data_IF_452195614582
#
_entry.id   IF_452195614582
#
_cell.length_a   1.000
_cell.length_b   1.000
_cell.length_c   1.000
_cell.angle_alpha   90.00
_cell.angle_beta   90.00
_cell.angle_gamma   90.00
#
_symmetry.space_group_name_H-M   'P 1'
#
loop_
_entity.id
_entity.type
_entity.pdbx_description
1 polymer ?
#
# COMPACT_ATOMS: atom_id res chain seq x y z
N UNK A 1 -5.22 -34.47 -6.49
CA UNK A 1 -4.79 -32.98 -7.16
C UNK A 1 -5.67 -32.06 -6.72
N UNK A 2 -5.48 -31.19 -6.69
CA UNK A 2 -6.08 -30.00 -6.01
C UNK A 2 -6.42 -29.31 -7.31
N UNK A 3 -7.90 -29.50 -7.94
CA UNK A 3 -8.36 -28.55 -8.93
C UNK A 3 -7.76 -26.97 -8.52
N UNK A 4 -7.29 -26.35 -9.29
CA UNK A 4 -7.02 -25.04 -9.50
C UNK A 4 -8.23 -25.02 -10.37
N UNK A 5 -9.30 -23.98 -9.40
CA UNK A 5 -10.67 -23.69 -10.35
C UNK A 5 -9.95 -22.89 -11.27
N UNK A 6 -10.56 -22.95 -12.90
CA UNK A 6 -9.91 -22.23 -13.44
C UNK A 6 -10.75 -20.44 -13.10
N UNK A 7 -9.91 -19.70 -13.68
CA UNK A 7 -10.33 -18.12 -13.24
C UNK A 7 -11.12 -18.58 -14.87
N UNK A 8 -11.83 -17.26 -15.13
CA UNK A 8 -12.48 -17.08 -16.16
C UNK A 8 -11.31 -16.20 -17.22
N UNK A 9 -10.73 -16.67 -18.65
CA UNK A 9 -10.02 -15.98 -19.30
C UNK A 9 -9.63 -14.53 -19.15
N UNK A 10 -8.95 -14.19 -18.60
CA UNK A 10 -8.74 -12.97 -18.34
C UNK A 10 -8.65 -12.14 -19.75
N UNK A 11 -9.83 -10.53 -19.39
CA UNK A 11 -10.02 -10.04 -20.26
C UNK A 11 -9.10 -8.70 -20.97
N UNK A 12 -8.22 -8.87 -20.23
CA UNK A 12 -7.18 -7.47 -20.64
C UNK A 12 -5.57 -8.19 -19.85
N UNK A 13 -4.91 -6.84 -20.56
CA UNK A 13 -3.59 -6.85 -20.22
C UNK A 13 -3.03 -6.92 -18.52
N UNK A 14 -4.13 -5.80 -17.75
CA UNK A 14 -4.41 -5.20 -16.39
C UNK A 14 -4.49 -6.34 -15.11
N UNK A 15 -5.78 -7.37 -16.09
CA UNK A 15 -5.96 -8.52 -15.23
C UNK A 15 -5.27 -9.57 -15.44
N UNK A 16 -5.03 -9.77 -16.36
CA UNK A 16 -3.83 -10.36 -16.51
C UNK A 16 -2.54 -10.15 -15.25
N UNK A 17 -1.98 -9.26 -15.23
CA UNK A 17 -0.70 -9.14 -14.39
C UNK A 17 -1.35 -8.57 -12.98
N UNK A 18 -2.50 -8.74 -12.55
CA UNK A 18 -2.87 -8.84 -11.22
C UNK A 18 -3.04 -10.22 -10.96
N UNK A 19 -3.46 -11.39 -11.80
CA UNK A 19 -3.86 -12.79 -11.46
C UNK A 19 -2.46 -13.51 -11.41
N UNK A 20 -1.37 -12.69 -12.48
CA UNK A 20 -0.25 -13.49 -12.21
C UNK A 20 0.36 -13.03 -10.83
N UNK A 21 0.34 -11.99 -10.21
CA UNK A 21 1.04 -10.79 -9.37
C UNK A 21 0.34 -11.83 -7.86
N UNK A 22 -0.76 -11.99 -7.69
CA UNK A 22 -1.56 -12.83 -6.77
C UNK A 22 -1.09 -14.39 -6.91
N UNK A 23 -0.95 -15.10 -7.92
CA UNK A 23 -0.34 -16.20 -7.97
C UNK A 23 0.90 -16.28 -7.81
N UNK A 24 1.67 -15.79 -7.83
CA UNK A 24 2.96 -15.78 -7.31
C UNK A 24 3.13 -15.13 -5.79
N UNK A 25 2.28 -14.12 -4.91
CA UNK A 25 2.39 -13.79 -3.95
C UNK A 25 1.20 -15.17 -3.36
N UNK A 26 0.83 -15.68 -3.54
CA UNK A 26 -0.25 -16.80 -2.97
C UNK A 26 0.07 -18.01 -3.66
N UNK A 27 1.35 -18.82 -3.42
CA UNK A 27 1.69 -19.76 -4.37
C UNK A 27 1.07 -21.18 -3.65
N UNK A 28 -0.26 -21.93 -4.57
CA UNK A 28 -0.70 -23.14 -3.85
C UNK A 28 0.22 -24.34 -4.96
N UNK A 29 0.50 -24.12 -5.83
CA UNK A 29 1.61 -24.94 -6.51
C UNK A 29 2.44 -24.00 -7.57
N UNK A 30 3.40 -25.20 -8.35
CA UNK A 30 3.88 -24.61 -9.06
C UNK A 30 4.13 -23.84 -9.94
N UNK A 31 4.48 -22.19 -10.24
CA UNK A 31 3.78 -21.74 -11.56
C UNK A 31 5.21 -21.99 -12.45
N UNK A 32 5.05 -22.45 -13.87
CA UNK A 32 5.91 -23.06 -14.56
C UNK A 32 5.42 -21.89 -16.07
N UNK A 33 6.31 -21.38 -16.93
CA UNK A 33 5.73 -20.41 -18.21
C UNK A 33 4.74 -21.57 -18.48
N UNK A 34 4.58 -22.68 -18.68
CA UNK A 34 3.60 -23.61 -19.20
C UNK A 34 2.39 -23.80 -19.26
N UNK A 35 2.62 -23.28 -17.77
CA UNK A 35 1.48 -23.53 -16.74
C UNK A 35 0.82 -21.93 -16.93
N UNK A 36 1.44 -20.88 -16.80
CA UNK A 36 1.25 -19.46 -16.80
C UNK A 36 0.16 -19.08 -18.56
N UNK A 37 0.84 -19.60 -19.54
CA UNK A 37 0.32 -20.15 -20.89
C UNK A 37 -0.87 -20.57 -20.56
N UNK A 38 -1.40 -21.50 -19.97
CA UNK A 38 -2.27 -22.44 -19.97
C UNK A 38 -3.15 -21.71 -19.22
N UNK A 39 -2.79 -20.86 -18.20
CA UNK A 39 -3.97 -20.33 -17.11
C UNK A 39 -4.72 -19.02 -17.13
N UNK A 40 -3.44 -18.23 -18.00
CA UNK A 40 -4.01 -17.29 -18.59
C UNK A 40 -4.19 -16.94 -20.00
N UNK A 41 -4.06 -18.22 -21.26
CA UNK A 41 -4.64 -18.60 -22.54
C UNK A 41 -3.68 -17.62 -23.10
N UNK A 42 -2.74 -17.33 -22.88
CA UNK A 42 -1.68 -16.82 -23.82
C UNK A 42 -0.55 -17.39 -24.39
N UNK A 43 0.07 -16.84 -25.43
CA UNK A 43 1.33 -17.25 -26.19
C UNK A 43 2.22 -16.96 -25.15
N UNK A 44 3.37 -18.23 -25.42
CA UNK A 44 5.00 -18.18 -24.55
C UNK A 44 5.09 -16.78 -24.42
N UNK A 45 5.44 -16.40 -25.42
CA UNK A 45 5.79 -14.57 -25.74
C UNK A 45 5.25 -13.39 -25.08
N UNK A 46 3.98 -13.49 -24.58
CA UNK A 46 2.91 -12.91 -24.44
C UNK A 46 3.30 -12.95 -22.59
N UNK A 47 3.49 -14.32 -22.68
CA UNK A 47 3.22 -14.95 -20.91
C UNK A 47 5.10 -14.29 -20.73
N UNK A 48 5.87 -14.12 -21.48
CA UNK A 48 7.31 -13.71 -21.05
C UNK A 48 7.46 -12.36 -20.82
N UNK A 49 6.80 -11.64 -21.93
CA UNK A 49 6.40 -10.19 -22.12
C UNK A 49 5.81 -9.83 -20.41
N UNK A 50 4.12 -10.65 -20.03
CA UNK A 50 3.92 -9.93 -18.93
C UNK A 50 4.83 -10.49 -17.71
N UNK A 51 5.18 -11.39 -17.54
CA UNK A 51 5.87 -11.54 -16.60
C UNK A 51 7.34 -10.47 -16.10
N UNK A 52 7.82 -10.34 -17.56
CA UNK A 52 8.81 -9.28 -17.49
C UNK A 52 8.44 -7.55 -16.72
N UNK A 53 8.15 -7.29 -17.41
CA UNK A 53 6.78 -6.23 -17.01
C UNK A 53 6.20 -6.32 -15.27
N UNK A 54 5.58 -7.25 -14.87
CA UNK A 54 5.50 -7.37 -13.66
C UNK A 54 7.15 -7.74 -12.61
N UNK A 55 7.82 -8.03 -12.88
CA UNK A 55 8.98 -8.48 -11.97
C UNK A 55 9.40 -7.01 -12.15
N UNK A 56 9.42 -5.91 -13.48
CA UNK A 56 10.31 -4.54 -12.96
C UNK A 56 8.98 -3.95 -12.28
N UNK A 57 7.97 -4.32 -12.30
CA UNK A 57 6.94 -3.43 -11.48
C UNK A 57 7.35 -3.86 -9.74
N UNK A 58 7.45 -4.81 -9.75
CA UNK A 58 7.74 -5.78 -8.28
C UNK A 58 8.96 -5.13 -7.52
N UNK A 59 10.14 -5.14 -8.60
CA UNK A 59 11.84 -4.97 -7.95
C UNK A 59 11.59 -3.55 -8.01
N UNK A 60 10.54 -2.72 -8.64
CA UNK A 60 10.79 -1.30 -8.20
C UNK A 60 9.83 -0.56 -7.02
N UNK A 61 8.69 -1.11 -6.78
CA UNK A 61 7.96 -0.76 -5.91
C UNK A 61 8.56 -1.93 -4.34
N UNK A 62 8.47 -3.12 -4.68
CA UNK A 62 8.61 -3.86 -3.59
C UNK A 62 10.25 -4.75 -3.37
N UNK A 63 10.75 -4.49 -2.08
CA UNK A 63 12.29 -5.20 -2.76
C UNK A 63 12.34 -6.88 -2.61
N UNK A 64 11.38 -7.19 -3.60
CA UNK A 64 11.04 -8.19 -4.14
C UNK A 64 12.01 -8.71 -5.23
N UNK A 65 12.33 -9.90 -5.28
CA UNK A 65 13.48 -10.77 -6.89
C UNK A 65 12.16 -11.97 -6.86
N UNK A 66 12.13 -12.43 -8.41
CA UNK A 66 11.57 -13.64 -9.12
C UNK A 66 12.89 -14.11 -8.98
N UNK A 67 13.02 -15.34 -9.07
CA UNK A 67 13.78 -16.39 -9.51
C UNK A 67 13.10 -17.89 -10.03
N UNK A 68 13.50 -18.40 -11.00
CA UNK A 68 12.97 -19.69 -11.38
C UNK A 68 13.95 -20.69 -11.25
N UNK A 69 12.86 -21.83 -10.70
CA UNK A 69 13.34 -23.55 -10.18
C UNK A 69 12.77 -23.88 -11.28
N UNK A 70 13.70 -25.25 -11.85
CA UNK A 70 12.79 -26.24 -12.47
C UNK A 70 11.70 -26.91 -11.76
N UNK A 71 11.72 -27.65 -10.62
CA UNK A 71 10.58 -28.10 -9.55
C UNK A 71 9.74 -27.10 -9.14
N UNK A 72 10.25 -26.02 -8.83
CA UNK A 72 9.07 -24.79 -8.11
C UNK A 72 8.73 -24.17 -9.09
N UNK A 73 9.08 -23.87 -10.28
CA UNK A 73 8.60 -22.56 -11.14
C UNK A 73 9.14 -21.22 -10.58
N UNK A 74 8.23 -20.36 -10.95
CA UNK A 74 8.66 -18.52 -10.53
C UNK A 74 8.65 -19.10 -9.19
N UNK A 75 9.48 -18.43 -8.37
CA UNK A 75 8.95 -17.77 -6.99
C UNK A 75 9.76 -16.68 -6.70
N UNK A 76 8.62 -16.03 -5.75
CA UNK A 76 9.49 -14.36 -5.25
C UNK A 76 10.05 -14.91 -4.19
N UNK A 77 11.14 -13.97 -3.51
CA UNK A 77 11.65 -13.81 -2.41
C UNK A 77 12.00 -12.89 -2.30
N UNK A 78 12.20 -12.69 -0.72
CA UNK A 78 12.92 -10.96 -0.25
C UNK A 78 11.58 -11.55 1.64
N UNK A 79 12.25 -10.40 2.08
CA UNK A 79 11.56 -10.05 3.74
C UNK A 79 9.95 -10.28 3.30
N UNK A 80 9.20 -10.79 4.62
CA UNK A 80 8.22 -10.79 4.93
C UNK A 80 7.35 -9.78 5.05
N UNK A 81 7.85 -8.59 5.11
CA UNK A 81 7.40 -7.26 4.99
C UNK A 81 6.99 -6.74 3.70
N UNK A 82 7.95 -6.83 2.78
CA UNK A 82 8.23 -6.56 1.67
C UNK A 82 6.79 -7.41 0.53
N UNK A 83 6.41 -8.76 1.09
CA UNK A 83 6.20 -9.69 0.60
C UNK A 83 4.26 -8.83 1.15
N UNK A 84 4.06 -8.94 2.32
CA UNK A 84 2.80 -8.17 2.57
C UNK A 84 2.38 -6.87 2.11
N UNK A 85 3.38 -5.86 2.04
CA UNK A 85 3.23 -4.67 0.92
C UNK A 85 2.83 -5.01 -0.24
N UNK A 86 3.59 -5.63 -0.79
CA UNK A 86 2.95 -6.49 -2.65
C UNK A 86 1.74 -6.87 -2.47
N UNK A 87 1.30 -7.75 -1.57
CA UNK A 87 0.22 -8.48 -1.45
C UNK A 87 -0.86 -7.50 -1.28
N UNK A 88 -0.71 -6.38 -0.24
CA UNK A 88 -2.00 -5.60 -0.30
C UNK A 88 -1.56 -4.66 -1.18
N UNK A 89 -0.57 -4.43 -2.17
CA UNK A 89 -0.73 -3.17 -3.43
C UNK A 89 -1.61 -4.07 -4.51
N UNK A 90 -1.46 -5.36 -4.75
CA UNK A 90 -2.26 -6.43 -5.63
C UNK A 90 -3.45 -7.04 -5.34
N UNK A 91 -3.50 -6.90 -3.93
CA UNK A 91 -4.95 -6.73 -3.92
C UNK A 91 -5.78 -5.60 -4.12
N UNK A 92 -5.36 -4.99 -3.49
CA UNK A 92 -6.43 -3.88 -3.73
C UNK A 92 -6.77 -3.12 -5.10
N UNK A 93 -5.44 -3.52 -6.15
CA UNK A 93 -6.19 -3.14 -7.31
C UNK A 93 -7.26 -4.46 -7.94
N UNK A 94 -6.63 -5.56 -7.78
CA UNK A 94 -7.47 -6.84 -7.93
C UNK A 94 -8.98 -6.52 -7.18
N UNK A 95 -9.52 -6.20 -6.43
CA UNK A 95 -10.58 -5.70 -5.59
C UNK A 95 -11.14 -4.76 -5.91
N UNK A 96 -10.67 -3.49 -6.67
CA UNK A 96 -11.32 -2.43 -7.53
C UNK A 96 -11.35 -2.77 -8.84
N UNK A 97 -10.64 -3.71 -9.28
CA UNK A 97 -10.98 -3.61 -10.99
C UNK A 97 -11.76 -4.86 -11.49
N UNK A 98 -11.30 -6.08 -10.48
CA UNK A 98 -11.13 -7.60 -10.85
C UNK A 98 -11.72 -8.35 -9.79
N UNK A 99 -12.78 -7.69 -8.54
CA UNK A 99 -13.38 -8.12 -7.12
C UNK A 99 -13.62 -10.05 -7.35
N UNK A 100 -14.05 -10.34 -8.64
CA UNK A 100 -14.58 -11.60 -8.56
C UNK A 100 -13.27 -13.09 -8.55
N UNK A 101 -12.29 -11.87 -8.84
CA UNK A 101 -11.16 -12.97 -8.95
C UNK A 101 -10.13 -12.95 -7.44
N UNK A 102 -10.72 -12.20 -6.94
CA UNK A 102 -10.29 -12.10 -5.59
C UNK A 102 -10.71 -13.58 -4.64
N UNK A 103 -11.76 -13.91 -4.84
CA UNK A 103 -12.27 -15.49 -3.91
C UNK A 103 -11.36 -16.40 -4.63
N UNK A 104 -11.52 -16.22 -6.30
CA UNK A 104 -10.83 -17.64 -6.80
C UNK A 104 -9.21 -17.51 -6.70
N UNK A 105 -8.71 -16.82 -6.27
CA UNK A 105 -7.09 -16.62 -6.16
C UNK A 105 -6.86 -16.89 -4.42
N UNK A 106 -7.53 -16.46 -3.89
CA UNK A 106 -7.14 -16.89 -2.44
C UNK A 106 -8.12 -17.59 -1.72
N UNK A 107 -9.00 -18.26 -2.30
CA UNK A 107 -9.53 -19.44 -1.65
C UNK A 107 -8.76 -20.95 -1.56
N UNK A 108 -7.86 -21.05 -2.67
CA UNK A 108 -7.35 -22.39 -2.23
C UNK A 108 -5.92 -21.94 -1.73
N UNK A 109 -5.66 -21.29 -1.78
CA UNK A 109 -4.10 -20.31 -0.51
C UNK A 109 -4.15 -19.99 0.76
N UNK A 110 -6.02 -20.45 1.18
CA UNK A 110 -6.36 -20.00 2.46
C UNK A 110 -6.78 -21.21 3.00
N UNK A 111 -7.25 -22.22 1.76
CA UNK A 111 -7.93 -23.86 2.44
C UNK A 111 -7.24 -24.71 3.17
N UNK A 112 -6.04 -24.62 2.97
CA UNK A 112 -5.11 -25.35 3.94
C UNK A 112 -5.37 -25.40 5.45
N UNK A 113 -5.61 -23.93 5.97
CA UNK A 113 -5.84 -23.40 7.68
C UNK A 113 -7.42 -23.45 7.49
N UNK A 114 -8.15 -23.55 6.31
CA UNK A 114 -9.30 -22.93 6.74
C UNK A 114 -10.64 -24.02 5.80
N UNK A 115 -10.11 -25.40 5.95
CA UNK A 115 -10.57 -26.33 4.65
C UNK A 115 -12.62 -26.23 5.08
N UNK A 116 -13.18 -25.74 5.98
CA UNK A 116 -14.29 -25.98 6.97
C UNK A 116 -15.42 -24.95 6.02
N UNK A 117 -14.65 -23.66 5.75
CA UNK A 117 -15.67 -22.14 5.13
C UNK A 117 -14.88 -22.12 4.13
N UNK A 118 -15.60 -21.10 3.10
CA UNK A 118 -15.29 -20.37 1.91
C UNK A 118 -14.55 -19.00 2.83
N UNK A 119 -14.11 -18.49 1.57
CA UNK A 119 -13.66 -17.14 1.98
C UNK A 119 -14.42 -16.22 2.00
N UNK A 120 -15.58 -16.04 1.66
CA UNK A 120 -16.85 -15.63 1.39
C UNK A 120 -17.21 -15.49 2.96
N UNK A 121 -17.37 -16.74 3.42
CA UNK A 121 -18.58 -17.12 4.12
C UNK A 121 -17.85 -16.98 5.32
N UNK A 122 -16.47 -16.70 5.62
CA UNK A 122 -15.41 -16.47 6.84
C UNK A 122 -15.45 -14.80 6.82
N UNK A 123 -15.79 -14.12 5.63
CA UNK A 123 -15.66 -12.72 6.00
C UNK A 123 -16.78 -11.85 6.16
N UNK A 124 -17.72 -12.65 5.60
CA UNK A 124 -19.47 -12.48 6.45
C UNK A 124 -19.10 -12.59 7.87
N UNK A 125 -19.02 -13.72 8.24
CA UNK A 125 -19.25 -14.38 9.83
C UNK A 125 -18.41 -13.40 10.47
N UNK A 126 -17.34 -12.26 10.09
CA UNK A 126 -16.06 -11.37 10.56
C UNK A 126 -16.71 -10.05 10.07
N UNK A 127 -17.04 -9.73 9.62
CA UNK A 127 -18.02 -8.56 9.00
C UNK A 127 -18.31 -7.61 9.78
N UNK A 128 -19.40 -8.11 10.58
CA UNK A 128 -19.74 -7.06 12.29
C UNK A 128 -19.06 -6.43 12.87
N UNK A 129 -17.47 -6.97 13.14
CA UNK A 129 -16.58 -6.84 13.80
C UNK A 129 -15.77 -5.07 13.67
N UNK A 130 -15.82 -4.83 11.97
CA UNK A 130 -15.75 -4.14 11.51
C UNK A 130 -16.79 -2.90 11.17
N UNK A 131 -17.61 -3.33 11.84
CA UNK A 131 -18.76 -2.23 11.45
C UNK A 131 -19.48 -2.05 13.32
N UNK A 132 -18.61 -2.78 13.96
CA UNK A 132 -18.50 -2.68 15.97
C UNK A 132 -18.86 -0.88 16.24
N UNK A 133 -19.27 -0.84 16.85
CA UNK A 133 -19.14 0.92 17.66
C UNK A 133 -17.34 1.27 18.49
N UNK A 134 -16.38 0.02 18.69
CA UNK A 134 -15.80 -0.22 19.18
C UNK A 134 -14.69 0.69 18.00
N UNK A 135 -14.52 0.37 16.82
CA UNK A 135 -13.90 1.10 15.64
C UNK A 135 -13.92 2.74 15.89
N UNK A 136 -13.48 3.73 16.11
CA UNK A 136 -13.14 5.41 16.15
C UNK A 136 -14.52 5.26 14.97
N UNK A 137 -15.11 6.34 15.19
CA UNK A 137 -16.17 6.74 13.70
C UNK A 137 -15.01 7.69 12.77
N UNK A 138 -13.96 8.16 13.12
CA UNK A 138 -12.71 8.16 12.61
C UNK A 138 -12.13 7.11 11.58
N UNK A 139 -12.73 6.47 11.56
CA UNK A 139 -11.88 4.52 10.56
C UNK A 139 -13.14 3.96 10.24
N UNK A 140 -14.29 4.92 9.65
CA UNK A 140 -15.43 4.67 8.61
C UNK A 140 -14.70 3.87 7.38
N UNK A 141 -14.67 2.48 7.39
CA UNK A 141 -14.12 1.81 6.07
C UNK A 141 -15.08 1.91 5.32
N UNK A 142 -14.89 1.85 3.89
CA UNK A 142 -15.43 1.59 2.89
C UNK A 142 -16.07 -0.14 2.50
N UNK A 143 -16.91 -0.65 1.81
CA UNK A 143 -17.08 -2.13 2.01
C UNK A 143 -15.92 -2.69 1.28
N UNK A 144 -15.19 -1.71 0.18
CA UNK A 144 -13.81 -2.49 -0.12
C UNK A 144 -12.89 -2.81 0.37
N UNK A 145 -12.59 -1.65 1.42
CA UNK A 145 -11.51 -1.84 2.40
C UNK A 145 -11.71 -2.63 3.15
N UNK A 146 -12.76 -3.33 3.77
CA UNK A 146 -13.23 -3.70 4.67
C UNK A 146 -13.18 -5.23 4.03
N UNK A 147 -13.46 -5.32 3.12
CA UNK A 147 -12.95 -6.54 2.24
C UNK A 147 -11.31 -7.13 2.00
N UNK A 148 -10.68 -6.07 1.94
CA UNK A 148 -9.59 -6.14 1.87
C UNK A 148 -8.71 -6.19 3.31
N UNK A 149 -9.03 -5.34 4.26
CA UNK A 149 -8.79 -5.61 5.81
C UNK A 149 -8.79 -7.22 5.98
N UNK A 150 -9.92 -8.07 5.78
CA UNK A 150 -10.45 -9.49 6.02
C UNK A 150 -10.00 -10.39 5.48
N UNK A 151 -9.35 -10.08 4.31
CA UNK A 151 -8.56 -11.01 3.27
C UNK A 151 -7.18 -10.70 4.01
N UNK A 152 -6.86 -10.17 4.54
CA UNK A 152 -5.20 -9.03 4.65
C UNK A 152 -5.21 -10.16 6.05
N UNK A 153 -6.00 -10.23 7.00
CA UNK A 153 -5.89 -10.59 8.61
C UNK A 153 -6.58 -12.09 8.09
N UNK A 154 -7.43 -12.58 6.75
CA UNK A 154 -7.13 -14.04 7.01
C UNK A 154 -5.99 -14.70 6.39
N UNK A 155 -5.60 -13.92 6.06
CA UNK A 155 -3.90 -14.65 5.00
C UNK A 155 -2.66 -14.35 5.99
N UNK A 156 -2.49 -13.15 6.85
CA UNK A 156 -2.08 -13.51 8.45
C UNK A 156 -2.36 -14.78 9.26
N UNK A 157 -3.82 -14.96 9.76
CA UNK A 157 -4.29 -16.18 10.52
C UNK A 157 -4.04 -17.22 9.34
N UNK A 158 -3.92 -17.62 8.37
CA UNK A 158 -3.48 -18.73 7.54
C UNK A 158 -2.29 -18.71 8.04
N UNK A 159 -1.85 -17.79 8.21
CA UNK A 159 0.41 -18.18 8.42
C UNK A 159 0.44 -18.83 9.62
N UNK A 160 -0.02 -18.08 10.34
CA UNK A 160 -0.07 -18.29 11.89
C UNK A 160 -0.37 -20.34 12.07
N UNK A 161 -1.23 -20.67 11.32
CA UNK A 161 -2.01 -22.54 11.42
C UNK A 161 -1.28 -23.21 10.66
N UNK A 162 -0.08 -22.85 10.04
CA UNK A 162 1.23 -23.87 9.55
C UNK A 162 1.57 -23.06 8.23
N UNK A 163 1.61 -22.18 8.25
CA UNK A 163 2.31 -21.31 6.48
C UNK A 163 3.89 -21.57 6.93
N UNK A 164 4.93 -20.89 6.03
CA UNK A 164 6.22 -21.09 5.71
C UNK A 164 6.58 -20.49 6.57
N UNK A 165 7.86 -20.85 7.57
CA UNK A 165 8.55 -20.30 8.32
C UNK A 165 9.11 -18.75 8.41
N UNK A 166 9.11 -18.50 6.51
CA UNK A 166 8.86 -17.37 6.59
C UNK A 166 8.39 -15.87 6.12
N UNK A 167 6.60 -16.19 6.19
CA UNK A 167 6.01 -15.28 6.51
C UNK A 167 5.86 -14.98 7.78
N UNK A 168 6.61 -15.37 8.90
CA UNK A 168 6.99 -14.20 10.31
C UNK A 168 7.69 -12.91 10.22
N UNK A 169 7.40 -11.90 10.60
CA UNK A 169 7.81 -10.74 10.58
C UNK A 169 9.12 -10.21 12.17
N UNK A 170 9.78 -10.96 12.34
CA UNK A 170 10.72 -11.18 13.00
C UNK A 170 11.45 -9.30 12.75
N UNK A 171 11.39 -8.69 14.03
CA UNK A 171 12.62 -7.06 13.90
C UNK A 171 12.32 -6.84 12.55
N UNK A 172 10.82 -6.15 11.93
CA UNK A 172 10.88 -5.70 11.26
C UNK A 172 10.67 -4.34 10.97
N UNK A 173 10.78 -4.24 12.25
CA UNK A 173 10.51 -2.23 12.44
C UNK A 173 11.82 -2.04 13.49
N UNK A 174 12.55 -0.81 13.14
CA UNK A 174 12.89 0.03 13.86
C UNK A 174 12.18 0.65 15.27
N UNK A 175 12.97 0.49 16.44
CA UNK A 175 12.08 0.99 18.01
C UNK A 175 11.29 2.42 17.35
N UNK A 176 11.48 3.30 16.93
CA UNK A 176 11.14 4.28 16.63
C UNK A 176 10.02 4.32 15.94
N UNK A 177 9.68 3.09 14.50
CA UNK A 177 8.54 3.02 13.82
C UNK A 177 7.62 2.25 14.50
N UNK A 178 7.99 1.56 15.58
CA UNK A 178 7.32 0.17 16.20
C UNK A 178 6.41 1.79 16.74
N UNK A 179 7.21 2.72 17.71
CA UNK A 179 6.30 3.59 18.86
C UNK A 179 5.97 4.35 17.71
N UNK A 180 5.63 4.98 16.76
CA UNK A 180 5.15 5.75 15.72
C UNK A 180 3.79 4.46 15.56
N UNK A 181 3.33 3.62 15.29
CA UNK A 181 2.16 2.75 15.02
C UNK A 181 2.00 2.70 16.58
N UNK A 182 2.04 1.99 17.65
CA UNK A 182 2.00 2.03 19.05
C UNK A 182 1.18 3.12 19.39
N UNK A 183 1.60 4.57 19.21
CA UNK A 183 0.72 5.93 19.40
C UNK A 183 -0.52 5.84 18.00
N UNK A 184 -1.22 5.21 17.53
CA UNK A 184 -1.96 5.32 16.54
C UNK A 184 -3.38 4.89 17.08
N UNK A 185 -4.31 5.68 16.50
CA UNK A 185 -5.60 5.58 16.94
C UNK A 185 -6.29 3.89 16.45
N UNK A 186 -5.46 3.70 15.28
CA UNK A 186 -5.86 2.43 14.82
C UNK A 186 -4.99 1.10 15.82
N UNK A 187 -4.86 1.51 17.04
CA UNK A 187 -3.62 0.56 17.17
C UNK A 187 -4.75 -0.76 17.93
N UNK A 188 -5.56 0.59 18.66
CA UNK A 188 -6.24 -0.35 19.19
C UNK A 188 -7.63 -1.65 18.60
N UNK A 189 -7.87 -0.87 17.27
CA UNK A 189 -8.68 -1.40 15.96
C UNK A 189 -7.66 -2.84 15.81
N UNK A 190 -6.20 -2.72 15.60
CA UNK A 190 -5.49 -3.73 15.27
C UNK A 190 -5.63 -4.52 15.97
N UNK A 191 -5.46 -4.32 17.09
CA UNK A 191 -5.42 -5.63 18.47
C UNK A 191 -7.00 -6.49 18.80
N UNK A 192 -7.85 -5.39 18.68
CA UNK A 192 -9.09 -6.00 18.21
C UNK A 192 -9.44 -7.18 16.75
N UNK A 193 -8.96 -6.67 15.64
CA UNK A 193 -9.01 -7.69 14.52
C UNK A 193 -8.13 -8.84 15.02
N UNK A 194 -6.23 -8.92 15.00
CA UNK A 194 -5.67 -9.73 15.36
C UNK A 194 -6.04 -10.82 16.53
N UNK A 195 -7.03 -10.55 17.86
CA UNK A 195 -7.62 -11.18 18.46
C UNK A 195 -8.34 -12.46 17.99
N UNK A 196 -9.54 -11.50 17.30
CA UNK A 196 -11.05 -12.31 16.40
C UNK A 196 -9.89 -13.04 15.13
N UNK A 197 -8.80 -12.42 14.24
CA UNK A 197 -8.80 -13.05 13.25
C UNK A 197 -7.75 -14.30 13.54
N UNK A 198 -6.99 -13.99 14.09
CA UNK A 198 -5.49 -15.07 14.77
C UNK A 198 -5.62 -15.73 15.84
N UNK A 199 -6.19 -15.15 16.93
CA UNK A 199 -6.92 -16.12 18.37
C UNK A 199 -5.73 -16.31 19.14
N UNK A 200 -4.74 -17.44 19.83
CA UNK A 200 -4.36 -17.73 20.92
C UNK A 200 -2.96 -17.79 19.98
N UNK A 201 -2.43 -17.22 19.17
CA UNK A 201 -1.10 -17.20 18.81
C UNK A 201 0.09 -16.53 19.85
N UNK A 202 1.40 -17.07 19.80
CA UNK A 202 2.32 -16.40 20.39
C UNK A 202 2.32 -15.13 20.49
N UNK A 203 3.14 -14.58 21.17
CA UNK A 203 2.77 -13.06 22.40
C UNK A 203 3.38 -11.95 21.09
N UNK A 204 4.87 -12.55 21.15
CA UNK A 204 5.64 -12.30 19.58
C UNK A 204 4.92 -11.97 18.29
N UNK A 205 4.14 -13.19 17.58
CA UNK A 205 3.81 -12.96 16.94
C UNK A 205 2.34 -12.94 16.50
N UNK A 206 1.38 -12.40 17.51
CA UNK A 206 0.23 -11.43 17.62
C UNK A 206 1.01 -9.91 17.97
N UNK A 207 2.20 -9.51 18.41
CA UNK A 207 2.21 -8.17 18.35
C UNK A 207 2.89 -7.37 17.04
N UNK A 208 3.58 -8.52 16.17
CA UNK A 208 4.15 -8.42 14.64
C UNK A 208 2.85 -8.14 13.72
N UNK A 209 2.08 -8.86 14.15
CA UNK A 209 0.57 -9.05 13.22
C UNK A 209 -0.33 -7.74 13.58
N UNK A 210 0.05 -7.37 14.94
CA UNK A 210 -0.92 -5.77 15.39
C UNK A 210 -0.24 -4.84 14.85
N UNK A 211 1.02 -4.80 14.99
CA UNK A 211 2.13 -3.19 14.19
C UNK A 211 1.48 -3.35 12.65
N UNK A 212 1.51 -4.41 11.92
CA UNK A 212 1.71 -4.61 10.28
C UNK A 212 -0.29 -4.29 10.59
N UNK A 213 -0.92 -5.05 10.87
CA UNK A 213 -2.06 -4.36 10.95
C UNK A 213 -2.35 -2.79 11.13
N UNK A 214 -1.95 -2.06 12.24
CA UNK A 214 -2.36 -0.87 12.43
C UNK A 214 -1.53 -0.04 11.10
N UNK A 215 -0.29 -0.55 10.62
CA UNK A 215 0.14 0.19 9.52
C UNK A 215 -1.28 0.05 8.24
N UNK A 216 -1.31 -1.32 7.84
CA UNK A 216 -2.48 -1.28 7.29
C UNK A 216 -3.38 -0.35 7.31
N UNK A 217 -4.47 -0.16 8.28
CA UNK A 217 -4.98 0.59 8.57
C UNK A 217 -5.23 1.77 8.61
N UNK A 218 -4.16 1.96 8.86
CA UNK A 218 -3.23 3.89 8.64
C UNK A 218 -3.03 4.14 7.26
N UNK A 219 -2.55 3.02 6.35
CA UNK A 219 -2.40 3.43 4.66
C UNK A 219 -3.80 3.38 3.93
N UNK A 220 -4.86 2.68 5.12
CA UNK A 220 -6.18 3.10 4.14
C UNK A 220 -6.71 3.99 4.88
N UNK A 221 -6.40 4.84 5.97
CA UNK A 221 -7.38 6.10 6.05
C UNK A 221 -7.27 6.92 4.99
N UNK A 222 -8.20 7.20 4.07
CA UNK A 222 -8.54 8.76 3.83
C UNK A 222 -7.99 9.67 4.82
N UNK A 223 -7.21 10.40 4.24
CA UNK A 223 -6.66 11.64 4.83
C UNK A 223 -7.90 12.26 4.19
N UNK A 224 -8.80 13.24 5.49
CA UNK A 224 -9.67 13.99 4.94
C UNK A 224 -8.97 14.96 4.77
N UNK A 225 -9.54 16.16 3.86
CA UNK A 225 -9.02 17.41 3.70
C UNK A 225 -8.66 18.42 5.04
N UNK A 226 -9.53 17.77 5.71
CA UNK A 226 -9.57 18.83 7.35
C UNK A 226 -8.76 18.05 8.21
N UNK A 227 -7.70 18.40 9.23
CA UNK A 227 -7.20 17.72 10.26
C UNK A 227 -8.44 17.44 11.17
N UNK A 228 -8.41 16.49 12.18
CA UNK A 228 -9.13 16.30 13.04
C UNK A 228 -8.32 16.54 14.42
N UNK A 229 -9.39 16.93 15.51
CA UNK A 229 -8.95 17.51 16.79
C UNK A 229 -7.66 16.28 17.67
N UNK A 230 -6.51 15.65 16.97
CA UNK A 230 -5.80 15.22 17.52
C UNK A 230 -4.21 15.99 17.22
N UNK A 231 -3.57 15.61 18.19
CA UNK A 231 -2.33 15.94 18.23
C UNK A 231 -1.64 15.53 17.28
N UNK A 232 -1.52 14.66 16.52
CA UNK A 232 -0.90 14.29 15.16
C UNK A 232 -0.95 15.05 14.33
N UNK A 233 -2.45 15.00 13.80
CA UNK A 233 -2.87 15.94 12.62
C UNK A 233 -2.80 17.60 12.78
N UNK A 234 -2.71 18.24 14.06
CA UNK A 234 -2.55 19.54 14.49
C UNK A 234 -0.63 19.75 14.47
N UNK A 235 -0.11 18.81 14.83
CA UNK A 235 1.43 18.85 14.04
C UNK A 235 1.57 19.15 12.69
N UNK A 236 0.99 18.00 11.96
CA UNK A 236 1.43 17.89 10.39
C UNK A 236 0.45 19.34 9.76
N UNK A 237 -0.17 19.84 10.06
CA UNK A 237 -0.49 20.98 9.63
C UNK A 237 -0.01 22.22 10.01
N UNK A 238 0.19 22.04 11.42
CA UNK A 238 1.44 23.34 11.65
C UNK A 238 2.69 23.29 10.45
N UNK A 239 3.29 21.65 10.43
CA UNK A 239 4.69 22.00 9.39
C UNK A 239 4.02 22.22 8.06
N UNK A 240 3.02 22.04 7.40
CA UNK A 240 2.02 22.23 6.42
C UNK A 240 2.26 23.94 5.87
N UNK A 241 1.38 24.82 7.35
CA UNK A 241 1.37 26.13 7.16
C UNK A 241 2.82 26.51 6.84
N UNK A 242 3.78 26.28 7.71
CA UNK A 242 5.44 26.48 7.41
C UNK A 242 5.96 26.21 6.43
N UNK A 243 5.73 24.87 5.55
CA UNK A 243 5.99 24.75 4.26
C UNK A 243 5.41 25.81 3.24
N UNK A 244 4.23 26.27 3.45
CA UNK A 244 3.45 27.30 2.64
C UNK A 244 4.27 28.45 2.68
N UNK A 245 4.61 28.74 4.33
CA UNK A 245 5.24 30.08 4.42
C UNK A 245 6.72 29.75 3.39
N UNK A 246 7.38 29.03 3.84
CA UNK A 246 8.81 28.46 2.87
C UNK A 246 8.22 28.83 1.54
N UNK A 247 7.02 28.62 0.97
CA UNK A 247 7.16 29.07 -0.60
C UNK A 247 6.73 29.68 -0.81
N UNK A 248 5.83 31.05 -0.24
CA UNK A 248 5.62 32.19 -0.42
C UNK A 248 6.90 33.01 -0.28
N UNK A 249 7.77 32.70 0.81
CA UNK A 249 8.91 33.84 0.74
C UNK A 249 10.22 33.42 -0.39
N UNK A 250 10.33 32.17 -0.50
CA UNK A 250 11.35 31.87 -1.36
C UNK A 250 10.46 31.98 -3.03
N UNK A 251 9.71 32.13 -3.41
CA UNK A 251 8.97 32.48 -4.46
C UNK A 251 8.55 34.02 -4.74
N UNK A 252 8.47 34.64 -3.81
CA UNK A 252 7.87 35.99 -3.69
C UNK A 252 6.83 36.20 -4.06
N UNK A 253 5.54 35.16 -3.66
CA UNK A 253 4.23 35.20 -4.00
C UNK A 253 3.53 35.14 -2.37
N UNK A 254 2.41 35.73 -2.35
CA UNK A 254 1.30 35.88 -1.74
C UNK A 254 0.39 34.68 -2.68
N UNK A 255 0.16 33.71 -2.16
CA UNK A 255 -0.69 32.30 -2.47
C UNK A 255 -2.04 32.79 -2.34
N UNK A 256 -2.53 32.54 -3.36
CA UNK A 256 -4.22 32.85 -2.98
C UNK A 256 -5.00 31.57 -2.58
N UNK A 257 -5.45 31.69 -2.01
CA UNK A 257 -6.11 30.58 -1.43
C UNK A 257 -5.70 29.35 -0.69
N UNK A 258 -4.76 29.84 0.51
CA UNK A 258 -3.84 29.14 0.97
C UNK A 258 -4.70 27.94 1.67
N UNK A 259 -5.47 28.39 2.11
CA UNK A 259 -6.24 27.22 3.37
C UNK A 259 -5.99 26.23 2.21
N UNK A 260 -6.62 26.51 0.69
CA UNK A 260 -6.95 24.96 0.08
C UNK A 260 -5.97 24.47 0.01
N UNK A 261 -4.47 25.24 -0.29
CA UNK A 261 -3.37 24.59 -0.53
C UNK A 261 -3.07 23.51 0.26
N UNK A 262 -3.06 24.36 1.67
CA UNK A 262 -3.00 23.59 2.75
C UNK A 262 -3.94 22.30 3.25
N UNK A 263 -4.91 22.33 2.68
CA UNK A 263 -5.84 21.37 2.84
C UNK A 263 -5.58 20.04 1.56
N UNK A 264 -5.27 20.47 0.75
CA UNK A 264 -4.43 19.23 -0.14
C UNK A 264 -3.66 19.06 0.35
N UNK A 265 -2.39 19.04 0.70
CA UNK A 265 -1.55 19.27 1.17
C UNK A 265 -1.07 18.20 2.57
N UNK A 266 -2.11 18.72 3.00
CA UNK A 266 -2.61 17.75 4.62
C UNK A 266 -3.26 16.08 3.82
N UNK A 267 -4.29 16.28 3.26
CA UNK A 267 -4.67 14.83 2.80
C UNK A 267 -3.40 13.93 1.55
N UNK A 268 -2.60 15.04 1.00
CA UNK A 268 -1.58 14.26 0.83
C UNK A 268 -0.10 13.69 1.41
N UNK A 269 0.42 14.36 2.33
CA UNK A 269 1.91 14.83 3.21
C UNK A 269 1.21 13.79 4.44
N UNK A 270 -0.32 13.32 4.92
CA UNK A 270 -0.26 12.47 5.80
C UNK A 270 -0.48 10.91 5.63
N UNK A 271 -0.42 10.86 3.92
CA UNK A 271 -0.35 9.58 3.19
C UNK A 271 1.49 9.48 3.18
N UNK A 272 2.26 10.33 2.87
CA UNK A 272 3.69 9.99 2.33
C UNK A 272 4.38 10.48 3.94
N UNK A 273 4.10 10.93 4.60
CA UNK A 273 5.07 10.96 5.94
C UNK A 273 4.99 9.37 6.13
N UNK A 274 3.49 8.68 6.32
CA UNK A 274 3.82 7.35 6.55
C UNK A 274 4.21 6.05 5.70
N UNK A 275 4.54 6.57 4.56
CA UNK A 275 4.82 5.93 3.25
C UNK A 275 6.79 6.16 3.51
N UNK A 276 7.03 7.31 3.87
CA UNK A 276 8.55 7.52 4.13
C UNK A 276 8.68 7.08 5.78
N UNK A 277 8.18 6.83 6.94
CA UNK A 277 8.39 6.68 7.45
C UNK A 277 8.82 4.56 7.57
N UNK A 278 8.08 4.48 6.81
CA UNK A 278 7.86 2.86 6.64
C UNK A 278 8.60 2.00 5.63
N UNK A 279 9.63 3.31 4.77
CA UNK A 279 10.45 3.09 3.51
C UNK A 279 9.50 2.37 2.21
N UNK A 280 8.17 3.05 2.09
CA UNK A 280 6.85 2.41 1.51
C UNK A 280 6.87 3.05 -0.26
N UNK A 281 7.58 2.11 -1.37
CA UNK A 281 7.44 3.01 -2.36
C UNK A 281 6.79 3.05 -3.34
N UNK A 282 6.56 4.10 -3.72
CA UNK A 282 5.59 4.24 -5.24
C UNK A 282 6.15 4.73 -6.22
N UNK A 283 4.96 4.42 -7.35
CA UNK A 283 5.49 4.79 -8.89
C UNK A 283 4.40 6.27 -9.13
N UNK A 284 5.67 7.31 -9.87
CA UNK A 284 5.04 8.00 -10.74
C UNK A 284 5.99 8.21 -11.85
N UNK A 285 5.08 8.79 -13.23
CA UNK A 285 6.40 9.05 -14.36
C UNK A 285 6.35 10.52 -14.18
N UNK A 286 5.74 11.23 -13.26
CA UNK A 286 5.57 12.62 -13.37
C UNK A 286 7.33 12.87 -12.63
N UNK A 287 8.28 11.82 -11.80
CA UNK A 287 9.34 12.15 -11.36
C UNK A 287 10.21 12.77 -12.25
N UNK A 288 10.21 11.92 -13.22
CA UNK A 288 11.64 11.93 -14.25
C UNK A 288 10.90 13.40 -15.65
N UNK A 289 9.68 13.34 -15.31
CA UNK A 289 9.46 14.54 -16.51
C UNK A 289 9.89 16.15 -15.17
N UNK A 290 8.90 16.43 -14.44
CA UNK A 290 9.06 17.43 -13.36
C UNK A 290 11.06 17.58 -13.58
N UNK A 291 11.96 16.51 -13.35
CA UNK A 291 13.27 16.44 -13.34
C UNK A 291 13.43 17.37 -14.54
N UNK A 292 13.11 16.91 -15.42
CA UNK A 292 13.65 17.20 -16.75
C UNK A 292 13.21 19.06 -16.92
N UNK A 293 11.99 18.68 -17.01
CA UNK A 293 11.44 20.39 -17.41
C UNK A 293 11.12 21.33 -16.04
N UNK A 294 10.88 21.19 -14.81
CA UNK A 294 10.28 22.17 -14.05
C UNK A 294 11.91 21.84 -12.66
N UNK A 295 13.11 21.69 -12.96
CA UNK A 295 14.39 21.75 -12.03
C UNK A 295 13.86 23.07 -10.85
N UNK A 296 13.77 23.66 -11.18
CA UNK A 296 13.13 24.88 -10.26
C UNK A 296 12.39 24.69 -8.99
N UNK A 297 11.19 24.26 -9.63
CA UNK A 297 9.86 23.79 -9.03
C UNK A 297 10.40 22.70 -7.74
N UNK A 298 10.75 21.78 -8.11
CA UNK A 298 11.29 20.62 -7.33
C UNK A 298 12.55 21.02 -6.17
N UNK A 299 13.31 21.92 -6.74
CA UNK A 299 14.16 22.34 -5.56
C UNK A 299 13.44 23.78 -4.88
N UNK A 300 12.67 24.48 -5.22
CA UNK A 300 11.98 25.15 -4.27
C UNK A 300 10.93 24.28 -3.56
N UNK A 301 10.29 23.12 -3.34
CA UNK A 301 9.65 21.78 -3.09
C UNK A 301 10.43 21.53 -1.47
N UNK A 302 11.80 20.88 -2.08
CA UNK A 302 12.59 20.50 -1.07
C UNK A 302 13.11 21.24 -0.06
N UNK A 303 13.35 22.68 -0.75
CA UNK A 303 13.65 23.64 0.33
C UNK A 303 12.13 23.92 1.57
N UNK A 304 11.14 24.22 0.88
CA UNK A 304 9.97 24.09 1.65
C UNK A 304 9.56 23.05 2.66
N UNK A 305 10.22 21.62 2.36
CA UNK A 305 9.58 20.41 3.23
C UNK A 305 10.75 20.21 4.08
N UNK A 306 11.75 20.61 4.16
CA UNK A 306 12.87 20.64 4.94
C UNK A 306 12.91 20.29 6.46
N UNK A 307 11.83 21.50 6.64
CA UNK A 307 11.41 21.19 8.11
C UNK A 307 10.46 20.28 8.57
N UNK A 308 9.71 19.89 7.63
CA UNK A 308 9.11 18.63 7.78
C UNK A 308 9.67 17.25 7.98
N UNK A 309 10.50 17.44 6.86
CA UNK A 309 11.52 16.20 6.82
C UNK A 309 12.41 15.67 7.82
N UNK A 310 12.13 17.41 9.01
CA UNK A 310 13.89 17.07 9.91
C UNK A 310 12.70 16.70 11.02
N UNK A 311 11.06 17.37 11.04
CA UNK A 311 10.30 16.97 12.30
C UNK A 311 10.42 15.64 12.33
N UNK A 312 9.52 15.15 11.04
CA UNK A 312 9.40 13.60 11.12
C UNK A 312 10.53 12.44 10.88
N UNK A 313 11.56 13.20 10.98
CA UNK A 313 13.38 12.40 10.98
C UNK A 313 12.86 11.47 9.35
N UNK A 314 12.39 11.97 8.49
CA UNK A 314 11.95 11.41 6.69
C UNK A 314 12.79 11.72 5.89
N UNK A 315 12.95 11.08 4.96
CA UNK A 315 13.35 11.72 3.82
C UNK A 315 12.36 11.21 2.34
N UNK A 316 11.60 12.38 2.06
CA UNK A 316 10.69 11.95 0.67
C UNK A 316 11.39 11.60 -0.85
N UNK A 317 10.96 10.46 -0.92
CA UNK A 317 11.52 10.06 -2.59
C UNK A 317 11.34 11.14 -3.29
N UNK A 318 12.06 10.77 -4.20
CA UNK A 318 12.02 11.70 -5.76
C UNK A 318 9.93 11.83 -5.72
N UNK A 319 9.79 10.46 -6.02
CA UNK A 319 8.51 10.32 -6.36
C UNK A 319 7.47 10.82 -5.46
N UNK A 320 7.81 11.11 -4.40
CA UNK A 320 6.55 12.02 -3.26
C UNK A 320 6.72 13.14 -3.38
N UNK A 321 8.43 13.64 -3.44
CA UNK A 321 8.57 15.22 -4.12
C UNK A 321 7.79 15.93 -4.94
N UNK A 322 7.83 14.86 -6.09
CA UNK A 322 7.21 15.49 -7.33
C UNK A 322 5.51 15.39 -7.24
N UNK A 323 5.13 14.69 -5.99
CA UNK A 323 3.58 14.91 -6.12
C UNK A 323 3.45 15.91 -5.28
N UNK A 324 4.05 16.16 -4.61
CA UNK A 324 3.90 17.43 -4.20
C UNK A 324 4.29 18.77 -4.38
N UNK A 325 5.33 18.51 -5.65
CA UNK A 325 5.98 19.58 -6.33
C UNK A 325 4.29 20.12 -7.01
N UNK A 326 3.59 19.12 -7.65
CA UNK A 326 2.42 19.41 -8.46
C UNK A 326 1.34 20.00 -7.40
N UNK A 327 1.20 20.16 -6.46
CA UNK A 327 0.38 20.19 -5.34
C UNK A 327 1.09 22.50 -5.66
N UNK A 328 1.68 22.11 -5.29
CA UNK A 328 2.73 23.62 -4.89
C UNK A 328 2.38 24.17 -6.32
N UNK A 329 2.77 23.85 -7.11
CA UNK A 329 3.40 24.19 -8.90
C UNK A 329 2.03 24.90 -9.23
N UNK A 330 0.90 23.80 -9.25
CA UNK A 330 -0.82 24.32 -9.69
C UNK A 330 -0.95 25.67 -9.06
N UNK A 331 -0.67 25.92 -7.41
CA UNK A 331 -1.00 27.27 -6.48
C UNK A 331 0.27 28.49 -7.33
N UNK A 332 1.28 27.99 -7.99
CA UNK A 332 2.11 29.02 -8.47
C UNK A 332 1.72 29.61 -9.52
N UNK A 333 1.53 28.75 -10.20
CA UNK A 333 0.80 29.04 -11.98
C UNK A 333 -0.56 29.81 -11.78
N UNK A 334 -1.47 29.71 -10.36
CA UNK A 334 -2.71 30.36 -10.58
C UNK A 334 -2.07 32.08 -10.05
N UNK A 335 -0.89 31.96 -9.36
CA UNK A 335 -0.60 33.50 -8.50
C UNK A 335 0.47 34.04 -10.31
N UNK A 336 0.67 33.43 -11.51
CA UNK A 336 1.59 33.97 -12.50
C UNK A 336 2.98 34.01 -12.48
N UNK A 337 3.78 32.80 -11.99
CA UNK A 337 4.83 32.64 -11.68
C UNK A 337 5.30 31.46 -12.24
N UNK A 338 4.51 30.14 -12.71
CA UNK A 338 4.81 29.07 -13.84
C UNK A 338 4.50 29.50 -14.84
N UNK A 339 4.98 29.51 -16.17
CA UNK A 339 4.17 29.56 -17.18
C UNK A 339 3.77 28.00 -18.18
N UNK A 340 3.02 27.49 -18.44
CA UNK A 340 2.70 26.72 -19.06
C UNK A 340 3.68 26.79 -20.11
N UNK A 341 4.17 25.06 -20.25
CA UNK A 341 4.88 24.31 -21.36
C UNK A 341 4.36 24.76 -22.36
N UNK A 342 5.09 25.60 -23.63
CA UNK A 342 4.05 25.29 -25.03
C UNK A 342 3.63 24.11 -25.51
N UNK A 343 2.22 24.31 -25.84
CA UNK A 343 1.61 23.03 -26.40
C UNK A 343 2.10 22.27 -27.46
#
# INVERSE_FOLDING_TARGET
MQNDVPLPPPHSRAERHCNLALRLLLPTTPLTMARLCKLQQQTPYEAERDLSHLVSDIMRYHALHISFHPRHGYRLHGPAYEWRLCLLHWLQRTLRYFPANVELLLSPALHPAFSRQTLYERLQQRAPILESPTIPASAAFTPRQRQLIGCMMLYAAAQGHGGRSDSLMPCWLLPYRRRWLEQKEEYAVAEALCRIYIGDAPADVLEQERLFATLLLTLLKNHSHSPRDNAQDRALMHEIERCVDCVERDSDVRLSQRERLCARLFAHLGAAVERALFDIRIGTPLAAELASHHPALLALTRRAIAGLERHYRIRFSPEELSLIAVSIGAWLMQAGRLQEPPA
#
